data_IF_284999043772
#
_entry.id   IF_284999043772
#
_cell.length_a   1.000
_cell.length_b   1.000
_cell.length_c   1.000
_cell.angle_alpha   90.00
_cell.angle_beta   90.00
_cell.angle_gamma   90.00
#
_symmetry.space_group_name_H-M   'P 1'
#
loop_
_entity.id
_entity.type
_entity.pdbx_description
1 polymer ?
#
# COMPACT_ATOMS: atom_id res chain seq x y z
N UNK A 1 -10.94 -22.46 -17.74
CA UNK A 1 -10.14 -21.03 -17.87
C UNK A 1 -10.02 -20.51 -16.90
N UNK A 2 -8.99 -20.55 -15.83
CA UNK A 2 -8.94 -20.03 -14.72
C UNK A 2 -9.19 -18.48 -14.72
N UNK A 3 -10.18 -17.92 -13.90
CA UNK A 3 -10.20 -16.51 -13.87
C UNK A 3 -8.94 -16.19 -13.17
N UNK A 4 -8.33 -15.11 -13.56
CA UNK A 4 -7.06 -14.66 -13.04
C UNK A 4 -7.13 -13.71 -12.15
N UNK A 5 -8.45 -13.32 -12.43
CA UNK A 5 -9.00 -12.02 -10.97
C UNK A 5 -9.35 -12.70 -9.76
N UNK A 6 -9.56 -13.93 -9.29
CA UNK A 6 -9.22 -14.65 -7.95
C UNK A 6 -8.07 -15.28 -7.39
N UNK A 7 -7.18 -15.24 -8.32
CA UNK A 7 -5.36 -15.69 -7.75
C UNK A 7 -5.09 -14.43 -6.90
N UNK A 8 -5.36 -15.01 -5.79
CA UNK A 8 -4.40 -14.32 -4.40
C UNK A 8 -3.38 -14.82 -4.50
N UNK A 9 -2.93 -16.01 -5.09
CA UNK A 9 -1.42 -16.45 -5.19
C UNK A 9 -0.53 -15.52 -5.94
N UNK A 10 -0.67 -14.98 -6.72
CA UNK A 10 0.10 -13.95 -6.87
C UNK A 10 0.49 -12.21 -6.17
N UNK A 11 -0.47 -12.33 -4.94
CA UNK A 11 0.19 -11.33 -4.15
C UNK A 11 0.90 -12.20 -3.15
N UNK A 12 0.64 -13.37 -2.87
CA UNK A 12 2.10 -14.02 -1.75
C UNK A 12 3.47 -13.75 -2.76
N UNK A 13 3.60 -13.75 -3.67
CA UNK A 13 4.83 -13.88 -4.37
C UNK A 13 5.70 -12.45 -4.42
N UNK A 14 4.45 -12.00 -5.12
CA UNK A 14 4.65 -10.54 -6.29
C UNK A 14 3.88 -9.69 -5.29
N UNK A 15 4.34 -8.29 -5.28
CA UNK A 15 3.33 -6.63 -4.57
C UNK A 15 2.85 -6.44 -6.13
N UNK A 16 1.56 -7.11 -5.72
CA UNK A 16 0.56 -6.98 -7.00
C UNK A 16 -0.38 -5.41 -6.54
N UNK A 17 -0.97 -5.24 -6.92
CA UNK A 17 -2.60 -4.06 -7.07
C UNK A 17 -3.28 -4.59 -6.90
N UNK A 18 -3.62 -5.96 -7.65
CA UNK A 18 -4.60 -6.62 -8.01
C UNK A 18 -4.49 -7.83 -6.90
N UNK A 19 -5.80 -7.83 -5.79
CA UNK A 19 -5.64 -9.34 -5.42
C UNK A 19 -7.63 -8.89 -4.27
N UNK A 20 -7.74 -10.39 -3.70
CA UNK A 20 -9.18 -10.41 -3.03
C UNK A 20 -8.36 -10.13 -1.66
N UNK A 21 -9.10 -8.97 -1.00
CA UNK A 21 -9.33 -8.98 0.18
C UNK A 21 -10.64 -8.39 0.63
N UNK A 22 -11.28 -9.59 1.88
CA UNK A 22 -12.34 -9.06 2.47
C UNK A 22 -12.59 -7.87 3.46
N UNK A 23 -11.23 -7.43 3.51
CA UNK A 23 -11.30 -5.89 4.70
C UNK A 23 -10.18 -4.98 2.99
N UNK A 24 -10.74 -5.21 2.43
CA UNK A 24 -10.18 -3.62 1.76
C UNK A 24 -10.59 -2.52 2.03
N UNK A 25 -9.16 -1.34 2.34
CA UNK A 25 -9.10 -0.45 2.49
C UNK A 25 -10.12 0.69 1.75
N UNK A 26 -11.08 1.06 2.32
CA UNK A 26 -11.84 1.95 1.45
C UNK A 26 -11.50 2.97 0.58
N UNK A 27 -9.96 3.34 0.69
CA UNK A 27 -9.25 4.54 0.14
C UNK A 27 -8.80 3.91 -1.26
N UNK A 28 -8.32 2.53 -0.57
CA UNK A 28 -8.16 1.74 -2.06
C UNK A 28 -8.91 1.25 -3.22
N UNK A 29 -10.13 0.87 -2.49
CA UNK A 29 -11.35 0.50 -2.99
C UNK A 29 -12.09 1.62 -4.17
N UNK A 30 -11.65 3.07 -3.36
CA UNK A 30 -12.52 4.16 -4.11
C UNK A 30 -11.33 4.45 -5.69
N UNK A 31 -10.31 4.09 -5.70
CA UNK A 31 -8.92 4.41 -6.46
C UNK A 31 -9.09 3.13 -7.64
N UNK A 32 -9.32 1.67 -6.78
CA UNK A 32 -9.44 0.77 -7.79
C UNK A 32 -10.34 0.57 -8.46
N UNK A 33 -11.75 1.19 -8.16
CA UNK A 33 -13.00 1.57 -8.96
C UNK A 33 -13.00 2.44 -10.16
N UNK A 34 -11.63 3.30 -9.84
CA UNK A 34 -11.51 4.37 -10.96
C UNK A 34 -10.72 3.71 -12.23
N UNK A 35 -9.53 2.98 -11.63
CA UNK A 35 -8.24 2.05 -12.46
C UNK A 35 -9.43 0.99 -13.35
N UNK A 36 -10.22 0.38 -12.92
CA UNK A 36 -11.31 -0.74 -13.38
C UNK A 36 -12.26 -0.43 -14.12
N UNK A 37 -13.03 1.18 -13.66
CA UNK A 37 -14.02 1.69 -13.96
C UNK A 37 -15.66 0.83 -13.65
N UNK A 38 -16.65 1.29 -13.63
CA UNK A 38 -18.27 0.55 -13.78
C UNK A 38 -18.69 0.76 -14.78
N UNK A 39 -19.70 0.03 -15.39
CA UNK A 39 -20.39 -0.23 -16.10
C UNK A 39 -20.54 0.36 -17.09
N UNK A 40 -20.75 1.82 -16.77
CA UNK A 40 -20.83 3.40 -17.77
C UNK A 40 -19.56 3.95 -17.52
N UNK A 41 -18.56 3.88 -17.17
CA UNK A 41 -17.63 4.33 -17.12
C UNK A 41 -16.21 3.85 -18.12
N UNK A 42 -15.60 4.16 -19.18
CA UNK A 42 -14.46 3.43 -19.75
C UNK A 42 -13.30 3.77 -18.43
N UNK A 43 -12.89 2.71 -18.33
CA UNK A 43 -11.99 2.82 -16.66
C UNK A 43 -10.67 2.87 -17.51
N UNK A 44 -9.12 3.37 -16.87
CA UNK A 44 -8.33 3.46 -17.21
C UNK A 44 -7.74 2.65 -17.75
N UNK A 45 -7.54 1.16 -17.06
CA UNK A 45 -6.74 -0.05 -17.65
C UNK A 45 -7.39 -0.34 -18.87
N UNK A 46 -8.86 -0.09 -19.48
CA UNK A 46 -9.59 -0.25 -20.30
C UNK A 46 -9.08 1.04 -21.57
N UNK A 47 -9.25 2.04 -21.47
CA UNK A 47 -8.90 3.24 -22.26
C UNK A 47 -7.48 2.93 -22.31
N UNK A 48 -6.58 2.40 -21.83
CA UNK A 48 -5.20 1.60 -21.44
C UNK A 48 -5.00 0.24 -22.54
N UNK A 49 -5.70 -0.73 -22.22
CA UNK A 49 -5.76 -1.80 -23.68
C UNK A 49 -6.28 -1.17 -24.62
N UNK A 50 -7.56 -0.38 -24.48
CA UNK A 50 -8.72 -0.53 -25.80
C UNK A 50 -8.52 0.68 -26.13
N UNK A 51 -8.61 2.05 -25.44
CA UNK A 51 -8.85 3.55 -25.90
C UNK A 51 -8.00 4.25 -27.04
N UNK A 52 -6.93 3.23 -27.00
CA UNK A 52 -5.88 3.68 -27.95
C UNK A 52 -6.59 3.40 -29.52
N UNK A 53 -7.16 1.98 -29.52
CA UNK A 53 -7.85 2.14 -31.18
C UNK A 53 -8.58 2.93 -31.56
N UNK A 54 -9.34 3.81 -30.65
CA UNK A 54 -10.34 4.75 -31.51
C UNK A 54 -9.66 6.25 -31.20
N UNK A 55 -8.45 6.53 -31.00
CA UNK A 55 -7.94 7.90 -31.13
C UNK A 55 -6.22 8.03 -31.83
N UNK A 56 -6.36 6.93 -32.49
CA UNK A 56 -5.04 7.30 -33.09
C UNK A 56 -4.04 7.60 -32.22
N UNK A 57 -2.73 7.65 -32.59
CA UNK A 57 -1.47 7.67 -31.88
C UNK A 57 -0.96 8.71 -30.88
N UNK A 58 -1.98 8.84 -30.45
CA UNK A 58 -2.09 9.97 -28.82
C UNK A 58 -1.59 8.77 -27.65
N UNK A 59 -0.40 9.23 -27.27
CA UNK A 59 -0.37 8.76 -25.72
C UNK A 59 -1.35 8.88 -24.48
N UNK A 60 -2.22 7.73 -24.34
CA UNK A 60 -3.08 7.98 -23.19
C UNK A 60 -2.61 7.87 -22.17
N UNK A 61 -2.71 8.52 -21.31
CA UNK A 61 -1.94 8.63 -19.71
C UNK A 61 -2.60 7.43 -18.69
N UNK A 62 -2.07 7.03 -17.90
CA UNK A 62 -2.50 6.31 -17.06
C UNK A 62 -2.06 6.60 -15.84
N UNK A 63 -2.14 7.60 -15.11
CA UNK A 63 -1.43 8.64 -13.96
C UNK A 63 -1.49 7.31 -12.88
N UNK A 64 -2.77 7.22 -12.60
CA UNK A 64 -2.62 6.27 -11.82
C UNK A 64 -2.50 4.86 -11.54
N UNK A 65 -2.15 3.95 -12.44
CA UNK A 65 -1.41 2.94 -12.39
C UNK A 65 0.12 3.71 -12.34
N UNK A 66 0.69 4.16 -13.11
CA UNK A 66 1.93 4.97 -12.73
C UNK A 66 2.47 5.50 -11.78
N UNK A 67 1.56 5.77 -10.60
CA UNK A 67 1.76 6.23 -9.28
C UNK A 67 1.59 5.34 -8.19
N UNK A 68 1.06 4.00 -9.06
CA UNK A 68 1.03 3.01 -8.05
C UNK A 68 2.64 2.10 -8.58
N UNK A 69 3.32 2.55 -9.15
CA UNK A 69 4.90 1.85 -9.62
C UNK A 69 4.15 0.47 -9.76
N UNK A 70 3.45 0.61 -11.29
CA UNK A 70 2.71 -0.58 -11.62
C UNK A 70 4.00 -0.67 -12.69
N UNK A 71 4.35 -1.67 -12.41
CA UNK A 71 5.96 -1.75 -13.24
C UNK A 71 5.78 -2.86 -14.34
N UNK A 72 4.95 -3.77 -14.34
CA UNK A 72 4.34 -5.20 -14.81
C UNK A 72 2.83 -5.11 -15.17
N UNK A 73 2.98 -5.28 -16.72
CA UNK A 73 1.08 -5.97 -16.28
C UNK A 73 1.36 -7.45 -17.34
N UNK A 74 0.37 -8.41 -16.51
CA UNK A 74 0.65 -9.85 -17.24
C UNK A 74 -0.78 -9.85 -17.97
N UNK A 75 -1.13 -9.97 -19.11
CA UNK A 75 -2.08 -10.30 -19.53
C UNK A 75 -2.43 -11.62 -20.52
N UNK A 76 -3.24 -11.77 -20.83
CA UNK A 76 -3.65 -13.13 -20.93
C UNK A 76 -3.35 -13.20 -22.58
N UNK A 77 -3.70 -12.06 -23.23
CA UNK A 77 -3.80 -11.80 -24.50
C UNK A 77 -2.33 -11.74 -25.18
N UNK A 78 -2.55 -11.46 -26.64
CA UNK A 78 -1.87 -10.19 -27.19
C UNK A 78 -1.83 -8.60 -27.29
N UNK A 79 -1.37 -7.76 -26.43
CA UNK A 79 -1.49 -6.69 -26.61
C UNK A 79 -1.17 -5.77 -28.44
N UNK A 80 -2.09 -5.32 -28.78
CA UNK A 80 -2.00 -4.67 -29.96
C UNK A 80 -0.27 -3.70 -30.36
N UNK A 81 0.58 -4.26 -30.45
CA UNK A 81 2.11 -3.19 -30.17
C UNK A 81 1.95 -2.15 -30.96
N UNK A 82 1.32 -1.80 -31.86
CA UNK A 82 1.64 -0.63 -32.36
C UNK A 82 1.19 0.22 -32.02
N UNK A 83 0.33 0.71 -30.66
CA UNK A 83 -0.06 1.82 -29.96
C UNK A 83 0.51 1.69 -29.09
N UNK A 84 1.32 0.94 -28.56
CA UNK A 84 1.66 0.77 -26.83
C UNK A 84 3.75 0.78 -27.01
N UNK A 85 3.79 1.13 -28.02
CA UNK A 85 5.39 1.10 -28.21
C UNK A 85 6.65 1.97 -27.46
N UNK A 86 5.88 3.16 -27.06
CA UNK A 86 6.56 3.71 -25.96
C UNK A 86 6.06 4.05 -24.90
N UNK A 87 4.83 3.11 -24.37
CA UNK A 87 4.22 3.02 -22.97
C UNK A 87 4.55 1.48 -22.80
N UNK A 88 4.60 0.67 -23.04
CA UNK A 88 4.61 -0.94 -22.80
C UNK A 88 5.70 -1.38 -23.80
N UNK A 89 6.20 -2.41 -22.81
CA UNK A 89 7.22 -3.44 -23.82
C UNK A 89 6.89 -4.98 -23.35
N UNK A 90 6.91 -5.70 -24.48
CA UNK A 90 6.68 -6.96 -23.64
C UNK A 90 8.17 -7.46 -23.29
N UNK A 91 8.16 -8.14 -22.44
CA UNK A 91 9.09 -8.75 -21.95
C UNK A 91 9.37 -10.40 -21.88
N UNK A 92 8.40 -10.83 -21.76
CA UNK A 92 8.18 -12.22 -21.33
C UNK A 92 6.57 -12.94 -22.19
N UNK A 93 6.51 -13.94 -22.29
CA UNK A 93 5.66 -14.88 -22.46
C UNK A 93 5.85 -16.37 -21.75
N UNK A 94 4.68 -16.26 -21.22
CA UNK A 94 4.70 -17.85 -20.28
C UNK A 94 4.39 -18.41 -21.05
N UNK A 95 4.72 -19.84 -21.10
CA UNK A 95 4.51 -21.12 -21.05
C UNK A 95 3.09 -21.71 -21.31
N UNK A 96 2.31 -20.95 -20.56
CA UNK A 96 0.19 -20.39 -20.26
C UNK A 96 0.23 -20.05 -21.12
N UNK A 97 0.72 -18.82 -22.34
CA UNK A 97 0.40 -17.98 -22.89
C UNK A 97 0.00 -16.92 -22.64
N UNK A 98 0.41 -16.26 -21.01
CA UNK A 98 0.46 -15.27 -20.67
C UNK A 98 1.33 -14.45 -20.87
N UNK A 99 1.63 -12.89 -21.32
CA UNK A 99 2.13 -12.37 -22.02
C UNK A 99 2.34 -11.03 -21.05
N UNK A 100 3.69 -11.11 -20.58
CA UNK A 100 4.44 -9.80 -19.51
C UNK A 100 4.94 -8.92 -20.12
N UNK A 101 4.13 -7.68 -19.54
CA UNK A 101 4.32 -6.30 -20.28
C UNK A 101 5.34 -5.35 -19.39
N UNK A 102 6.09 -4.79 -19.74
CA UNK A 102 6.74 -3.66 -18.68
C UNK A 102 6.41 -2.40 -18.93
N UNK A 103 5.85 -1.61 -18.22
CA UNK A 103 5.41 -0.42 -18.15
C UNK A 103 6.47 0.68 -17.85
N UNK A 104 6.51 1.66 -18.88
CA UNK A 104 8.02 2.32 -19.38
C UNK A 104 7.54 3.81 -18.58
N UNK A 105 6.38 4.12 -18.11
CA UNK A 105 6.26 5.34 -17.63
C UNK A 105 5.82 4.59 -16.01
N UNK A 106 6.33 3.54 -15.34
CA UNK A 106 6.04 3.52 -14.31
C UNK A 106 7.03 4.54 -13.33
N UNK A 107 6.17 5.28 -12.19
CA UNK A 107 6.85 6.05 -11.25
C UNK A 107 8.01 5.36 -9.96
N UNK A 108 8.85 5.65 -9.75
CA UNK A 108 9.88 5.40 -8.91
C UNK A 108 8.97 5.32 -7.72
N UNK A 109 9.61 4.93 -6.84
CA UNK A 109 8.47 4.27 -5.32
C UNK A 109 9.06 5.31 -4.26
N UNK A 110 9.48 6.32 -4.86
CA UNK A 110 9.33 7.94 -3.84
C UNK A 110 9.73 8.62 -5.25
N UNK A 111 9.48 10.05 -4.73
CA UNK A 111 9.51 10.95 -5.99
C UNK A 111 8.63 12.32 -5.39
N UNK A 112 9.73 13.22 -5.72
CA UNK A 112 9.21 14.93 -4.97
C UNK A 112 8.14 15.59 -6.25
N UNK A 113 7.10 16.21 -5.97
CA UNK A 113 6.51 17.10 -6.57
C UNK A 113 6.90 18.44 -6.49
N UNK A 114 6.68 19.18 -7.76
CA UNK A 114 6.46 20.61 -8.19
C UNK A 114 5.73 21.54 -7.04
N UNK A 115 4.15 20.66 -6.99
CA UNK A 115 3.36 21.72 -6.31
C UNK A 115 2.11 20.74 -5.64
N UNK A 116 1.43 21.35 -4.48
CA UNK A 116 0.44 20.95 -3.55
C UNK A 116 -0.92 21.44 -4.20
N UNK A 117 -1.91 20.57 -4.03
CA UNK A 117 -3.23 20.95 -4.60
C UNK A 117 -4.40 20.54 -3.13
N UNK A 118 -4.83 21.38 -2.69
CA UNK A 118 -5.70 21.23 -1.51
C UNK A 118 -7.45 20.62 -1.73
N UNK A 119 -7.32 19.37 -1.72
CA UNK A 119 -9.05 19.12 -1.79
C UNK A 119 -9.03 17.83 -0.62
N UNK A 120 -9.94 18.73 0.63
CA UNK A 120 -10.21 18.47 1.26
C UNK A 120 -11.37 17.17 0.96
N UNK A 121 -12.07 17.45 0.53
CA UNK A 121 -13.67 16.99 -0.20
C UNK A 121 -13.11 15.72 -0.91
N UNK A 122 -13.67 14.46 -0.48
CA UNK A 122 -13.33 13.30 -0.85
C UNK A 122 -13.65 12.83 -2.55
N UNK A 123 -14.82 13.47 -2.95
CA UNK A 123 -15.42 13.29 -4.33
C UNK A 123 -15.17 14.57 -5.06
N UNK A 124 -14.61 15.14 -4.52
CA UNK A 124 -14.17 16.16 -5.88
C UNK A 124 -12.49 15.82 -5.72
N UNK A 125 -11.94 15.11 -4.94
CA UNK A 125 -10.52 14.51 -5.11
C UNK A 125 -10.28 13.40 -5.86
N UNK A 126 -11.51 12.76 -5.76
CA UNK A 126 -11.50 11.55 -6.66
C UNK A 126 -11.96 11.66 -8.21
N UNK A 127 -13.11 12.75 -8.26
CA UNK A 127 -12.70 13.54 -9.70
C UNK A 127 -12.29 14.28 -10.53
N UNK A 128 -11.36 14.83 -9.73
CA UNK A 128 -9.47 15.17 -9.95
C UNK A 128 -8.69 14.02 -10.56
N UNK A 129 -8.30 12.85 -9.55
CA UNK A 129 -8.00 11.96 -10.20
C UNK A 129 -7.88 11.13 -11.36
N UNK A 130 -10.09 11.22 -11.39
CA UNK A 130 -10.05 10.57 -13.08
C UNK A 130 -9.97 11.57 -14.15
N UNK A 131 -9.45 12.82 -14.08
CA UNK A 131 -9.05 13.84 -15.24
C UNK A 131 -7.99 12.57 -15.92
N UNK A 132 -7.84 12.47 -17.40
CA UNK A 132 -6.30 11.75 -17.60
C UNK A 132 -5.44 12.80 -18.21
N UNK A 133 -5.93 13.99 -17.70
CA UNK A 133 -4.66 15.27 -17.65
C UNK A 133 -3.83 15.69 -16.28
N UNK A 134 -4.47 14.56 -15.11
CA UNK A 134 -3.79 14.57 -13.90
C UNK A 134 -2.28 14.30 -14.08
N UNK A 135 -1.72 14.95 -13.56
CA UNK A 135 0.00 14.46 -13.65
C UNK A 135 0.78 14.47 -12.09
N UNK A 136 0.55 13.41 -11.84
CA UNK A 136 0.83 13.06 -9.82
C UNK A 136 2.30 13.32 -10.17
N UNK A 137 3.14 13.11 -11.11
CA UNK A 137 4.30 13.33 -11.36
C UNK A 137 5.42 15.08 -10.82
N UNK A 138 4.13 15.53 -10.98
CA UNK A 138 4.33 17.03 -10.80
C UNK A 138 3.39 17.97 -9.80
N UNK A 139 2.46 17.33 -9.69
CA UNK A 139 1.15 17.85 -8.50
C UNK A 139 0.71 16.61 -7.47
N UNK A 140 0.98 17.17 -6.19
CA UNK A 140 0.03 16.13 -4.98
C UNK A 140 -0.52 16.77 -4.92
N UNK A 141 -2.00 15.86 -4.71
CA UNK A 141 -3.27 16.13 -3.84
C UNK A 141 -3.21 15.92 -2.50
N UNK A 142 -3.01 17.33 -1.81
CA UNK A 142 -3.53 16.96 -0.16
C UNK A 142 -4.81 17.26 0.36
N UNK A 143 -5.23 16.63 1.49
CA UNK A 143 -6.44 16.76 1.94
C UNK A 143 -6.31 18.38 3.14
N UNK A 144 -5.50 18.43 3.54
CA UNK A 144 -5.18 19.77 4.52
C UNK A 144 -4.11 20.81 3.92
N UNK A 145 -3.88 22.18 4.34
CA UNK A 145 -3.17 22.78 3.46
C UNK A 145 -1.89 22.61 4.37
N UNK A 146 -0.58 22.27 3.68
CA UNK A 146 0.77 21.79 4.15
C UNK A 146 1.49 23.57 3.52
N UNK A 147 2.17 24.30 4.70
CA UNK A 147 2.93 25.52 4.45
C UNK A 147 4.34 25.09 4.44
N UNK A 148 5.34 25.96 3.77
CA UNK A 148 6.36 26.28 3.49
C UNK A 148 7.31 25.20 2.84
N UNK A 149 6.25 24.80 1.93
CA UNK A 149 6.72 23.43 0.68
C UNK A 149 7.38 24.14 -0.64
N UNK A 150 8.10 23.80 -0.88
CA UNK A 150 8.52 23.98 -2.18
C UNK A 150 9.20 23.37 -3.37
N UNK A 151 8.22 23.99 -4.82
CA UNK A 151 9.46 23.10 -5.96
C UNK A 151 10.96 23.10 -5.70
N UNK A 152 11.60 21.85 -5.51
CA UNK A 152 12.73 21.87 -5.45
C UNK A 152 13.53 22.13 -7.14
N UNK A 153 14.90 22.28 -6.86
CA UNK A 153 15.48 22.95 -8.32
C UNK A 153 16.64 21.74 -8.33
N UNK A 154 17.01 20.81 -7.32
CA UNK A 154 17.75 19.57 -7.38
C UNK A 154 16.97 19.04 -6.32
N UNK A 155 16.52 17.75 -6.27
CA UNK A 155 16.06 16.57 -5.60
C UNK A 155 16.63 15.36 -6.36
N UNK A 156 16.33 14.09 -5.26
CA UNK A 156 16.93 12.90 -5.30
C UNK A 156 16.03 12.18 -4.22
N UNK A 157 15.20 10.75 -4.80
CA UNK A 157 15.18 9.94 -3.71
C UNK A 157 15.64 8.48 -4.47
N UNK A 158 16.19 7.40 -3.75
CA UNK A 158 16.33 6.43 -3.76
C UNK A 158 15.50 5.24 -2.67
N UNK A 159 15.16 4.40 -2.98
CA UNK A 159 14.51 3.37 -2.29
C UNK A 159 15.85 2.54 -1.93
N UNK A 160 16.26 1.78 -0.51
CA UNK A 160 17.97 1.38 0.14
C UNK A 160 17.60 0.07 0.68
N UNK A 161 16.28 0.09 1.20
CA UNK A 161 15.78 -0.71 1.92
C UNK A 161 14.50 -1.52 2.07
N UNK A 162 14.17 -2.41 1.82
CA UNK A 162 12.70 -2.80 1.32
C UNK A 162 12.18 -4.18 2.24
N UNK A 163 11.57 -3.92 3.63
CA UNK A 163 10.66 -5.52 3.91
C UNK A 163 9.39 -4.54 4.15
N UNK A 164 8.39 -5.56 4.98
CA UNK A 164 6.71 -5.58 4.71
C UNK A 164 6.42 -4.32 5.63
N UNK A 165 8.01 -4.42 7.10
CA UNK A 165 7.39 -3.56 8.06
C UNK A 165 8.33 -2.32 8.17
N UNK A 166 9.24 -2.33 7.26
CA UNK A 166 10.19 -1.57 7.54
C UNK A 166 10.80 -1.16 5.86
N UNK A 167 10.47 0.45 5.52
CA UNK A 167 11.02 0.77 4.34
C UNK A 167 12.11 1.97 3.98
N UNK A 168 13.49 1.96 4.18
CA UNK A 168 14.25 3.00 3.89
C UNK A 168 14.55 3.74 2.91
N UNK A 169 14.77 5.00 2.81
CA UNK A 169 14.52 5.73 1.70
C UNK A 169 16.39 6.83 1.88
N UNK A 170 17.14 6.86 0.81
CA UNK A 170 18.12 8.46 0.63
C UNK A 170 17.50 9.03 -0.43
N UNK A 171 17.24 10.52 0.59
CA UNK A 171 16.56 11.33 -0.15
C UNK A 171 17.47 12.94 0.31
N UNK A 172 17.60 13.60 -0.95
CA UNK A 172 18.54 14.94 -1.21
C UNK A 172 17.44 15.97 -1.62
N UNK A 173 17.20 17.17 -1.10
CA UNK A 173 16.95 18.12 -1.60
C UNK A 173 17.58 19.26 -1.40
N UNK A 174 17.43 20.38 -2.20
CA UNK A 174 17.73 21.83 -1.80
C UNK A 174 17.14 22.80 -1.35
N UNK A 175 15.90 22.79 -1.10
CA UNK A 175 14.47 23.31 -0.10
C UNK A 175 13.57 22.40 0.45
N UNK A 176 12.63 23.07 1.26
CA UNK A 176 11.68 21.79 1.90
C UNK A 176 10.90 21.50 1.27
N UNK A 177 11.15 19.92 0.48
CA UNK A 177 10.41 19.91 -0.70
C UNK A 177 8.78 18.71 -0.14
N UNK A 178 7.74 18.36 -1.00
CA UNK A 178 7.48 17.33 -0.98
C UNK A 178 7.61 15.82 -1.66
N UNK A 179 7.84 14.62 -0.65
CA UNK A 179 8.04 13.78 -1.36
C UNK A 179 6.70 12.57 -1.11
N UNK A 180 6.48 12.21 -2.56
CA UNK A 180 5.04 11.25 -2.42
C UNK A 180 5.87 9.62 -2.60
N UNK A 181 5.33 8.80 -1.63
CA UNK A 181 5.58 7.38 -2.15
C UNK A 181 4.98 6.54 -2.07
N UNK A 182 5.17 5.73 -3.12
CA UNK A 182 3.75 4.81 -3.73
C UNK A 182 3.73 3.68 -2.89
N UNK A 183 2.84 4.31 -1.85
CA UNK A 183 2.74 3.23 -0.35
C UNK A 183 1.76 3.41 -0.06
N UNK A 184 0.53 2.60 0.21
CA UNK A 184 -0.98 2.87 0.36
C UNK A 184 -0.67 3.55 2.42
N UNK A 185 -1.36 4.73 2.23
CA UNK A 185 -1.38 5.54 3.47
C UNK A 185 -2.71 4.56 4.44
N UNK A 186 -1.51 4.17 5.30
CA UNK A 186 -2.72 3.39 6.40
C UNK A 186 -2.32 3.77 8.10
N UNK A 187 -3.20 5.14 8.74
CA UNK A 187 -2.65 6.03 9.65
C UNK A 187 -2.41 4.79 10.75
N UNK A 188 -3.10 3.76 11.42
CA UNK A 188 -2.81 2.54 11.92
C UNK A 188 -1.53 2.05 12.15
N UNK A 189 -0.65 2.70 12.34
CA UNK A 189 0.66 1.99 12.72
C UNK A 189 1.86 2.53 11.48
N UNK A 190 2.03 2.87 10.70
CA UNK A 190 2.72 3.91 9.96
C UNK A 190 3.50 4.84 10.57
N UNK A 191 4.79 4.83 10.95
CA UNK A 191 5.80 5.80 11.26
C UNK A 191 6.68 6.49 10.52
N UNK A 192 6.89 7.50 10.52
CA UNK A 192 7.89 8.07 9.01
C UNK A 192 8.88 8.76 10.34
N UNK A 193 9.93 8.40 9.98
CA UNK A 193 11.48 8.96 10.89
C UNK A 193 12.56 9.63 9.51
N UNK A 194 13.10 10.64 10.10
CA UNK A 194 14.24 11.62 9.41
C UNK A 194 14.92 12.01 10.07
N UNK A 195 15.92 10.85 9.87
CA UNK A 195 17.51 10.43 10.35
C UNK A 195 17.02 10.31 12.19
N UNK A 196 16.13 9.25 11.95
CA UNK A 196 16.23 9.01 13.48
C UNK A 196 14.46 9.74 14.32
N UNK A 197 14.39 11.10 13.92
CA UNK A 197 13.60 12.13 14.41
C UNK A 197 11.97 11.80 13.92
N UNK A 198 11.06 11.45 14.52
CA UNK A 198 9.70 11.07 14.10
C UNK A 198 9.11 12.32 13.33
N UNK A 199 8.71 12.19 12.16
CA UNK A 199 7.69 13.32 11.24
C UNK A 199 6.68 13.15 10.71
N UNK A 200 5.87 13.77 9.92
CA UNK A 200 4.30 13.52 9.93
C UNK A 200 4.13 12.56 8.60
N UNK A 201 2.74 12.08 8.27
CA UNK A 201 2.71 11.54 7.66
C UNK A 201 1.13 12.12 6.52
N UNK A 202 1.60 12.39 5.49
CA UNK A 202 0.15 13.27 5.06
C UNK A 202 -0.47 12.13 3.64
N UNK A 203 -1.86 11.92 3.79
CA UNK A 203 -2.58 11.38 2.72
C UNK A 203 -2.28 12.29 1.63
N UNK A 204 -1.93 11.32 0.72
CA UNK A 204 -1.43 12.24 -0.96
C UNK A 204 -1.99 11.53 -1.85
N UNK A 205 -2.61 11.95 -2.66
CA UNK A 205 -3.24 11.50 -3.76
C UNK A 205 -3.88 10.26 -3.47
N UNK A 206 -5.09 10.83 -2.26
CA UNK A 206 -6.29 10.18 -1.95
C UNK A 206 -5.74 8.60 -1.18
N UNK A 207 -4.73 7.92 -1.44
CA UNK A 207 -4.40 6.20 -1.26
C UNK A 207 -2.92 5.94 -0.84
N UNK A 208 -1.79 7.52 -1.05
CA UNK A 208 -0.76 7.18 -1.33
C UNK A 208 -0.50 8.12 0.28
N UNK A 209 1.12 7.85 0.63
CA UNK A 209 1.63 8.69 1.73
C UNK A 209 2.74 9.71 0.76
N UNK A 210 2.46 11.12 1.55
CA UNK A 210 3.81 12.10 1.55
C UNK A 210 4.46 12.82 3.01
N UNK A 211 5.24 12.92 2.63
CA UNK A 211 6.63 13.30 4.28
C UNK A 211 6.84 14.66 2.97
N UNK A 212 7.36 15.96 4.05
CA UNK A 212 8.08 16.96 4.08
C UNK A 212 9.39 16.84 4.18
N UNK A 213 10.58 16.89 3.26
CA UNK A 213 12.05 16.90 3.50
C UNK A 213 12.43 18.23 3.15
N UNK A 214 13.55 18.30 4.55
CA UNK A 214 13.73 19.52 4.58
C UNK A 214 15.32 19.62 3.65
N UNK A 215 16.15 20.79 3.39
CA UNK A 215 17.49 21.07 2.71
C UNK A 215 18.34 19.88 3.17
N UNK A 216 18.73 19.15 2.68
CA UNK A 216 20.11 18.48 2.62
C UNK A 216 19.98 16.90 2.45
N UNK A 217 20.77 16.54 2.63
CA UNK A 217 20.71 14.64 2.42
C UNK A 217 20.26 14.15 3.78
N UNK A 218 19.51 13.19 3.80
CA UNK A 218 18.64 12.89 4.93
C UNK A 218 18.47 11.24 4.20
N UNK A 219 18.47 10.29 5.72
CA UNK A 219 17.68 9.04 5.41
C UNK A 219 16.48 9.46 6.09
N UNK A 220 15.22 8.67 5.45
CA UNK A 220 14.00 8.57 5.30
C UNK A 220 13.48 7.30 5.72
N UNK A 221 13.09 6.79 6.46
CA UNK A 221 12.81 5.63 7.32
C UNK A 221 11.32 5.37 7.85
N UNK A 222 10.51 4.61 7.09
CA UNK A 222 9.06 4.32 7.38
C UNK A 222 9.04 3.06 7.66
N UNK A 223 8.63 2.96 9.16
CA UNK A 223 8.17 1.84 10.26
C UNK A 223 6.86 1.53 10.96
N UNK A 224 6.22 0.07 10.09
CA UNK A 224 5.26 -0.44 11.14
C UNK A 224 5.29 -0.54 12.17
N UNK A 225 4.44 0.30 13.75
CA UNK A 225 4.72 0.07 14.62
C UNK A 225 3.35 0.23 15.26
N UNK A 226 3.01 -1.04 15.16
CA UNK A 226 1.24 -1.11 15.87
C UNK A 226 0.84 -1.17 17.25
N UNK A 227 0.45 -0.51 17.91
CA UNK A 227 0.44 0.04 19.19
C UNK A 227 -0.66 -0.89 19.89
N UNK A 228 -1.99 -1.33 19.03
CA UNK A 228 -2.76 -2.19 18.91
C UNK A 228 -2.21 -3.66 19.31
N UNK A 229 -1.71 -3.92 18.39
CA UNK A 229 -0.90 -5.20 18.40
C UNK A 229 -0.19 -5.44 19.64
N UNK A 230 0.61 -5.21 20.00
CA UNK A 230 1.32 -4.86 21.38
C UNK A 230 0.68 -5.04 22.41
N UNK A 231 -0.76 -4.45 22.51
CA UNK A 231 -1.62 -3.92 23.70
C UNK A 231 -2.48 -5.41 23.56
N UNK A 232 -2.51 -6.09 22.45
CA UNK A 232 -3.35 -7.35 22.20
C UNK A 232 -3.01 -8.50 22.58
N UNK A 233 -1.23 -8.72 22.02
CA UNK A 233 -0.56 -9.61 22.74
C UNK A 233 -0.44 -9.83 24.35
N UNK A 234 0.26 -8.35 24.87
CA UNK A 234 0.03 -8.42 26.38
C UNK A 234 -1.06 -8.97 26.94
N UNK A 235 -2.29 -8.52 26.40
CA UNK A 235 -3.76 -8.74 26.84
C UNK A 235 -3.92 -10.39 26.66
N UNK A 236 -3.12 -11.11 25.33
CA UNK A 236 -3.64 -12.39 25.50
C UNK A 236 -2.39 -13.57 26.31
N UNK A 237 -1.39 -12.71 26.43
CA UNK A 237 -0.14 -13.65 27.50
C UNK A 237 -0.94 -13.93 29.08
N UNK A 238 -1.28 -12.53 29.45
CA UNK A 238 -1.99 -12.27 30.22
C UNK A 238 -3.36 -13.16 30.65
N UNK A 239 -3.96 -13.32 29.57
CA UNK A 239 -5.31 -14.29 29.63
C UNK A 239 -5.15 -15.89 29.65
N UNK A 240 -3.83 -15.96 28.67
CA UNK A 240 -3.21 -17.32 29.23
C UNK A 240 -2.54 -17.70 30.55
N UNK A 241 -1.98 -16.90 31.08
CA UNK A 241 -1.39 -17.12 32.50
C UNK A 241 -2.64 -17.55 33.19
N UNK A 242 -3.71 -16.81 33.73
CA UNK A 242 -4.50 -16.59 34.10
C UNK A 242 -5.54 -17.84 34.21
N UNK A 243 -5.66 -18.29 32.90
CA UNK A 243 -6.33 -19.59 32.46
C UNK A 243 -5.60 -20.60 33.89
N UNK A 244 -3.74 -21.01 32.53
CA UNK A 244 -3.05 -21.78 33.81
C UNK A 244 -3.10 -21.90 34.85
N UNK A 245 -3.53 -20.78 36.08
CA UNK A 245 -3.39 -20.60 37.30
C UNK A 245 -4.30 -20.98 37.58
N UNK A 246 -5.49 -20.75 37.08
CA UNK A 246 -6.75 -21.16 37.52
C UNK A 246 -7.15 -22.76 37.46
N UNK A 247 -6.49 -23.14 36.25
CA UNK A 247 -6.27 -25.03 35.74
C UNK A 247 -5.43 -25.12 37.30
N UNK A 248 -4.06 -24.91 37.08
CA UNK A 248 -3.30 -25.33 38.48
C UNK A 248 -3.90 -25.38 39.45
N UNK A 249 -4.81 -24.41 40.14
CA UNK A 249 -5.17 -24.00 41.62
C UNK A 249 -6.65 -24.78 41.63
N UNK A 250 -7.28 -25.41 40.42
CA UNK A 250 -8.41 -26.54 40.14
C UNK A 250 -8.09 -27.60 40.59
N UNK A 251 -7.07 -28.13 39.83
CA UNK A 251 -6.58 -29.28 39.65
C UNK A 251 -5.67 -29.53 41.72
N UNK A 252 -5.23 -28.99 42.39
CA UNK A 252 -4.89 -28.84 43.69
C UNK A 252 -6.02 -29.11 44.35
N UNK A 253 -7.59 -27.98 44.09
CA UNK A 253 -8.52 -28.36 45.10
C UNK A 253 -8.78 -29.76 44.94
N UNK A 254 -9.05 -30.51 43.77
CA UNK A 254 -9.79 -31.37 43.63
C UNK A 254 -8.89 -32.70 44.26
N UNK A 255 -7.44 -32.47 43.96
CA UNK A 255 -6.52 -33.23 44.88
C UNK A 255 -6.18 -33.60 46.26
N UNK A 256 -6.63 -32.30 47.01
CA UNK A 256 -7.11 -32.20 48.25
C UNK A 256 -8.24 -32.69 48.93
N UNK A 257 -9.35 -32.88 48.56
CA UNK A 257 -10.75 -33.23 48.16
C UNK A 257 -10.92 -35.14 48.06
N UNK A 258 -10.23 -35.54 47.13
CA UNK A 258 -9.72 -36.69 46.80
C UNK A 258 -9.38 -37.31 48.42
N UNK A 259 -8.30 -36.88 48.50
CA UNK A 259 -7.34 -37.03 50.30
C UNK A 259 -8.31 -37.18 51.43
N UNK A 260 -9.28 -36.25 51.53
CA UNK A 260 -10.32 -36.35 52.61
C UNK A 260 -11.02 -37.44 52.81
N UNK A 261 -12.02 -37.76 51.48
CA UNK A 261 -12.87 -39.11 51.50
C UNK A 261 -11.80 -40.21 51.32
N UNK A 262 -10.98 -40.66 50.95
CA UNK A 262 -10.17 -41.59 51.22
C UNK A 262 -9.45 -41.51 52.65
N UNK A 263 -9.63 -40.94 53.58
CA UNK A 263 -9.23 -40.86 55.07
C UNK A 263 -10.41 -41.11 55.80
N UNK A 264 -11.72 -41.43 55.25
CA UNK A 264 -12.94 -41.78 56.11
C UNK A 264 -13.57 -42.97 56.02
N UNK A 265 -12.99 -43.55 54.78
CA UNK A 265 -13.38 -45.22 54.74
C UNK A 265 -12.30 -46.04 55.45
N UNK A 266 -10.98 -46.02 56.42
CA UNK A 266 -10.26 -46.55 56.54
C UNK A 266 -10.52 -46.75 57.93
N UNK A 267 -11.67 -46.14 59.26
CA UNK A 267 -11.70 -45.71 59.94
C UNK A 267 -13.09 -46.81 61.03
N UNK A 268 -13.62 -47.32 59.61
CA UNK A 268 -14.73 -48.05 59.78
C UNK A 268 -14.72 -49.52 59.36
N UNK A 269 -14.02 -50.28 59.19
CA UNK A 269 -13.31 -51.83 59.53
C UNK A 269 -12.78 -52.10 60.54
#
# INVERSE_FOLDING_TARGET
MGDFRTAGEWAYYHQTIDGYSAAKLKRYDDVWKIIQGDEKNENELYRYLNGVYKQGNKEIPTPLLDMLSTKYIIYPDSLPYAFLLNKIKPVFTSYTGANIYQNMTAYPRAWFVDSLSVIPDTEVRLQKMRDPYFNPRSLAIVESKIEGVFKPDSCYAQETFFDMHNVKYEVATDKNAFLVLSEIYYPAGWKAFIDGKETAIYPTNHILRGVIIPPGKHTLEMKFISETYRLSLILSLTGLLATVVLLVIGIGWEMKKGKKTGGQEVEKS
#
